data_IF_974650156379
#
_entry.id   IF_974650156379
#
_cell.length_a   1.000
_cell.length_b   1.000
_cell.length_c   1.000
_cell.angle_alpha   90.00
_cell.angle_beta   90.00
_cell.angle_gamma   90.00
#
_symmetry.space_group_name_H-M   'P 1'
#
loop_
_entity.id
_entity.type
_entity.pdbx_description
1 polymer ?
#
# COMPACT_ATOMS: atom_id res chain seq x y z
N UNK A 1 7.03 12.67 -2.37
CA UNK A 1 8.11 11.91 -2.98
C UNK A 1 6.84 11.08 -4.14
N UNK A 2 7.55 11.75 -5.25
CA UNK A 2 6.67 11.18 -7.14
C UNK A 2 7.65 10.01 -6.97
N UNK A 3 7.41 8.83 -6.99
CA UNK A 3 7.95 7.64 -7.63
C UNK A 3 6.67 7.32 -9.24
N UNK A 4 8.00 7.60 -10.24
CA UNK A 4 7.59 6.97 -11.48
C UNK A 4 7.34 5.57 -12.13
N UNK A 5 7.73 4.52 -11.13
CA UNK A 5 7.81 3.48 -11.24
C UNK A 5 7.75 3.05 -10.14
N UNK A 6 6.80 1.54 -9.85
CA UNK A 6 6.65 0.76 -8.70
C UNK A 6 7.16 -0.45 -8.76
N UNK A 7 8.21 -0.47 -9.50
CA UNK A 7 9.73 -1.68 -9.33
C UNK A 7 10.00 -1.40 -7.73
N UNK A 8 10.33 -2.76 -7.26
CA UNK A 8 10.35 -3.49 -6.22
C UNK A 8 11.80 -2.24 -5.96
N UNK A 9 12.69 -2.54 -7.11
CA UNK A 9 14.23 -2.44 -6.93
C UNK A 9 13.96 -0.33 -6.86
N UNK A 10 13.54 0.02 -7.47
CA UNK A 10 13.52 1.46 -7.31
C UNK A 10 12.64 2.08 -6.39
N UNK A 11 12.09 1.00 -5.86
CA UNK A 11 10.86 1.77 -4.65
C UNK A 11 12.03 1.66 -3.32
N UNK A 12 13.02 0.70 -3.33
CA UNK A 12 14.45 0.26 -2.43
C UNK A 12 15.07 1.68 -2.54
N UNK A 13 15.82 1.54 -4.16
CA UNK A 13 16.69 2.87 -3.52
C UNK A 13 15.86 4.30 -3.51
N UNK A 14 14.61 4.54 -3.42
CA UNK A 14 14.17 6.04 -3.01
C UNK A 14 14.00 5.82 -1.96
N UNK A 15 14.10 4.95 -0.62
CA UNK A 15 13.59 4.78 0.30
C UNK A 15 15.20 4.73 0.91
N UNK A 16 16.08 4.15 0.37
CA UNK A 16 17.38 4.16 1.12
C UNK A 16 17.76 5.81 0.41
N UNK A 17 17.34 6.52 -0.32
CA UNK A 17 17.62 8.07 -0.99
C UNK A 17 16.97 9.21 0.38
N UNK A 18 16.12 8.67 0.63
CA UNK A 18 15.19 9.05 2.16
C UNK A 18 16.28 9.25 3.50
N UNK A 19 16.08 7.73 3.54
CA UNK A 19 16.99 7.40 4.74
C UNK A 19 18.48 8.49 4.60
N UNK A 20 19.24 8.29 4.09
CA UNK A 20 20.46 8.69 3.55
C UNK A 20 20.36 10.47 4.18
N UNK A 21 19.81 10.80 3.66
CA UNK A 21 18.90 12.69 3.88
C UNK A 21 18.95 13.03 5.27
N UNK A 22 18.10 12.07 6.24
CA UNK A 22 17.60 11.82 7.32
C UNK A 22 19.26 11.78 7.98
N UNK A 23 20.34 11.53 7.51
CA UNK A 23 21.41 10.71 8.46
C UNK A 23 21.14 9.15 8.29
N UNK A 24 19.90 8.43 8.03
CA UNK A 24 19.92 7.06 8.69
C UNK A 24 20.39 6.04 7.54
N UNK A 25 21.08 4.90 8.40
CA UNK A 25 21.95 4.60 7.97
C UNK A 25 20.97 2.94 7.48
N UNK A 26 20.86 2.39 6.32
CA UNK A 26 20.40 1.72 6.40
C UNK A 26 20.60 -0.10 7.15
N UNK A 27 22.00 0.21 7.51
CA UNK A 27 22.35 -1.20 8.60
C UNK A 27 21.62 -0.95 10.07
N UNK A 28 20.93 0.22 10.30
CA UNK A 28 20.53 -0.01 11.65
C UNK A 28 18.84 -0.20 11.19
N UNK A 29 18.11 -0.26 10.27
CA UNK A 29 17.05 -1.07 10.06
C UNK A 29 16.94 -2.72 10.53
N UNK A 30 15.42 -2.37 11.61
CA UNK A 30 15.28 -2.99 12.32
C UNK A 30 13.82 -3.89 12.14
N UNK A 31 13.25 -3.49 11.09
CA UNK A 31 11.92 -3.57 11.02
C UNK A 31 11.31 -3.02 9.60
N UNK A 32 10.69 -3.63 8.89
CA UNK A 32 9.68 -3.32 7.59
C UNK A 32 8.19 -3.72 7.45
N UNK A 33 7.55 -2.69 7.36
CA UNK A 33 6.02 -3.31 7.00
C UNK A 33 5.43 -2.77 6.14
N UNK A 34 4.18 -3.29 5.61
CA UNK A 34 3.69 -2.55 4.80
C UNK A 34 2.96 -4.09 4.09
N UNK A 35 1.98 -3.49 3.03
CA UNK A 35 0.90 -4.49 2.36
C UNK A 35 1.39 -5.81 1.35
N UNK A 36 0.56 -6.93 1.26
CA UNK A 36 1.21 -7.79 0.80
C UNK A 36 0.99 -8.16 -0.69
N UNK A 37 0.95 -6.61 -1.53
CA UNK A 37 1.30 -6.77 -2.97
C UNK A 37 2.68 -7.93 -3.46
N UNK A 38 2.53 -8.01 -4.47
CA UNK A 38 4.07 -8.94 -5.16
C UNK A 38 4.75 -8.19 -5.04
N UNK A 39 5.17 -6.81 -5.20
CA UNK A 39 6.56 -5.81 -5.73
C UNK A 39 6.64 -5.06 -4.00
N UNK A 40 5.78 -5.59 -3.08
CA UNK A 40 6.75 -5.72 -1.59
C UNK A 40 7.20 -6.96 -0.78
N UNK A 41 6.08 -8.20 -1.17
CA UNK A 41 6.66 -9.35 -0.48
C UNK A 41 7.20 -10.00 -1.45
N UNK A 42 7.22 -10.24 -2.68
CA UNK A 42 7.63 -11.05 -3.15
C UNK A 42 9.26 -11.46 -2.94
N UNK A 43 8.72 -12.71 -3.06
CA UNK A 43 9.64 -13.81 -2.29
C UNK A 43 11.56 -13.62 -2.62
N UNK A 44 11.94 -13.40 -4.16
CA UNK A 44 12.94 -13.47 -4.42
C UNK A 44 13.23 -11.73 -4.72
N UNK A 45 12.47 -11.00 -5.24
CA UNK A 45 13.06 -9.46 -5.84
C UNK A 45 11.78 -8.80 -5.40
N UNK A 46 10.96 -8.89 -4.46
CA UNK A 46 9.76 -8.10 -3.76
C UNK A 46 10.73 -6.98 -2.51
N UNK A 47 10.09 -5.86 -2.25
CA UNK A 47 10.92 -5.30 -1.12
C UNK A 47 11.52 -5.74 -0.15
N UNK A 48 10.76 -6.25 0.60
CA UNK A 48 10.80 -7.07 1.36
C UNK A 48 12.16 -8.00 1.17
N UNK A 49 12.03 -8.49 0.04
CA UNK A 49 13.93 -9.38 -0.22
C UNK A 49 14.95 -8.57 -0.32
N UNK A 50 15.14 -7.53 -1.06
CA UNK A 50 15.41 -6.68 -1.21
C UNK A 50 16.24 -6.01 0.03
N UNK A 51 15.30 -5.76 0.94
CA UNK A 51 16.23 -5.07 2.21
C UNK A 51 16.66 -6.21 3.16
N UNK A 52 16.01 -7.37 3.23
CA UNK A 52 17.00 -8.27 3.77
C UNK A 52 18.28 -8.79 3.22
N UNK A 53 18.50 -8.77 1.90
CA UNK A 53 19.74 -9.02 1.54
C UNK A 53 20.48 -7.99 2.08
N UNK A 54 20.25 -6.84 2.05
CA UNK A 54 21.13 -5.84 3.17
C UNK A 54 21.09 -5.97 4.58
N UNK A 55 20.03 -6.34 5.12
CA UNK A 55 20.08 -5.97 6.66
C UNK A 55 18.98 -7.28 6.86
N UNK A 56 20.04 -8.43 7.22
CA UNK A 56 19.23 -9.65 7.89
C UNK A 56 18.04 -9.32 8.69
N UNK A 57 18.69 -8.13 9.59
CA UNK A 57 17.83 -7.71 10.74
C UNK A 57 16.23 -6.83 10.74
N UNK A 58 16.15 -7.04 9.44
CA UNK A 58 15.18 -5.58 8.77
C UNK A 58 13.51 -6.91 8.94
N UNK A 59 13.15 -7.21 10.05
CA UNK A 59 11.84 -8.17 10.24
C UNK A 59 10.73 -7.71 9.70
N UNK A 60 10.14 -8.40 8.41
CA UNK A 60 9.22 -7.69 7.61
C UNK A 60 7.51 -7.82 8.91
N UNK A 61 6.76 -7.31 8.53
CA UNK A 61 5.56 -7.08 9.31
C UNK A 61 4.79 -6.93 8.09
N UNK A 62 3.64 -7.79 8.38
CA UNK A 62 2.62 -7.57 7.84
C UNK A 62 1.54 -6.21 7.81
N UNK A 63 1.11 -4.89 7.02
CA UNK A 63 0.52 -4.25 7.44
C UNK A 63 -0.61 -4.43 8.33
N UNK A 64 -1.20 -4.15 9.34
CA UNK A 64 -1.65 -4.60 10.40
C UNK A 64 -3.77 -4.28 10.09
N UNK A 65 -3.22 -2.55 9.67
CA UNK A 65 -3.97 -1.89 9.23
C UNK A 65 -4.99 -2.74 7.88
N UNK A 66 -3.64 -3.14 6.97
CA UNK A 66 -3.94 -3.71 5.76
C UNK A 66 -4.80 -5.33 5.91
N UNK A 67 -4.23 -5.79 6.78
CA UNK A 67 -5.36 -7.30 7.39
C UNK A 67 -6.75 -7.35 8.16
N UNK A 68 -6.23 -5.65 8.63
CA UNK A 68 -7.90 -5.08 9.46
C UNK A 68 -8.57 -5.23 8.27
N UNK A 69 -8.20 -4.48 7.38
CA UNK A 69 -9.60 -3.93 6.52
C UNK A 69 -9.76 -5.56 5.37
N UNK A 70 -8.88 -6.13 5.24
CA UNK A 70 -9.23 -7.17 4.83
C UNK A 70 -10.51 -7.84 5.40
N UNK A 71 -10.20 -8.63 6.90
CA UNK A 71 -10.97 -8.95 7.92
C UNK A 71 -12.25 -8.15 7.70
N UNK A 72 -12.37 -7.13 7.92
CA UNK A 72 -13.57 -6.31 7.24
C UNK A 72 -14.61 -6.74 6.07
N UNK A 73 -13.70 -6.38 4.79
CA UNK A 73 -14.57 -6.53 3.77
C UNK A 73 -14.82 -8.08 3.64
N UNK A 74 -14.12 -9.48 4.22
CA UNK A 74 -14.72 -10.36 4.64
C UNK A 74 -16.19 -10.91 5.26
N UNK A 75 -15.69 -10.06 6.41
CA UNK A 75 -17.38 -10.12 7.31
C UNK A 75 -18.11 -9.40 6.67
N UNK A 76 -18.09 -8.17 5.59
CA UNK A 76 -19.49 -7.85 5.24
C UNK A 76 -20.13 -8.21 4.25
N UNK A 77 -19.36 -9.00 3.68
CA UNK A 77 -19.62 -9.73 2.37
C UNK A 77 -20.54 -11.52 2.90
N UNK A 78 -20.37 -11.62 4.37
CA UNK A 78 -21.45 -12.42 5.07
C UNK A 78 -22.82 -11.54 5.44
N UNK A 79 -22.87 -10.93 5.29
CA UNK A 79 -24.19 -9.76 5.57
C UNK A 79 -24.28 -8.88 4.40
N UNK A 80 -25.51 -9.87 3.66
CA UNK A 80 -25.85 -9.31 2.52
C UNK A 80 -26.48 -7.73 2.50
N UNK A 81 -27.02 -6.98 3.21
CA UNK A 81 -27.29 -5.67 3.32
C UNK A 81 -26.38 -4.95 3.40
N UNK A 82 -25.14 -5.39 4.06
CA UNK A 82 -23.90 -4.85 4.63
C UNK A 82 -23.15 -4.53 2.94
N UNK A 83 -22.98 -5.66 2.72
CA UNK A 83 -22.26 -5.92 0.75
C UNK A 83 -23.02 -5.24 -0.31
N UNK A 84 -24.57 -5.25 -0.25
CA UNK A 84 -25.24 -4.42 -0.90
C UNK A 84 -25.22 -2.89 -0.48
N UNK A 85 -24.93 -2.60 0.51
CA UNK A 85 -24.64 -1.14 0.59
C UNK A 85 -23.59 -0.86 0.39
N UNK A 86 -22.03 -1.29 0.45
CA UNK A 86 -20.62 -0.96 0.03
C UNK A 86 -20.42 -1.01 -1.12
N UNK A 87 -21.34 -1.80 -2.41
CA UNK A 87 -21.22 -1.89 -3.58
C UNK A 87 -21.99 -0.89 -4.19
N UNK A 88 -22.68 -0.60 -3.60
CA UNK A 88 -23.51 0.59 -4.16
C UNK A 88 -23.07 1.96 -4.07
N UNK A 89 -22.18 2.36 -2.93
CA UNK A 89 -21.57 3.14 -2.44
C UNK A 89 -20.34 3.30 -3.22
N UNK A 90 -19.70 2.10 -3.53
CA UNK A 90 -18.71 2.32 -4.45
C UNK A 90 -19.11 2.36 -6.09
N UNK A 91 -20.42 1.89 -6.83
CA UNK A 91 -20.62 2.30 -7.48
C UNK A 91 -20.52 4.12 -7.92
N UNK A 92 -21.37 4.64 -7.07
CA UNK A 92 -21.05 5.65 -6.86
C UNK A 92 -19.84 6.55 -7.10
N UNK A 93 -19.35 6.23 -6.10
CA UNK A 93 -17.75 6.99 -6.15
C UNK A 93 -17.10 6.33 -7.61
N UNK A 94 -17.50 5.36 -8.06
CA UNK A 94 -16.42 5.06 -9.47
C UNK A 94 -17.21 6.11 -10.38
N UNK A 95 -18.35 6.00 -10.54
CA UNK A 95 -19.27 7.31 -10.97
C UNK A 95 -18.66 8.01 -11.31
N UNK A 96 -18.70 9.16 -10.29
CA UNK A 96 -18.04 10.19 -9.84
C UNK A 96 -16.92 10.30 -10.16
N UNK A 97 -15.50 9.84 -9.96
CA UNK A 97 -14.11 9.33 -9.69
C UNK A 97 -13.77 9.39 -11.54
N UNK A 98 -14.44 8.46 -12.68
CA UNK A 98 -14.20 8.29 -14.03
C UNK A 98 -14.43 9.30 -14.94
N UNK A 99 -15.35 10.34 -14.31
CA UNK A 99 -15.26 11.64 -15.03
C UNK A 99 -14.81 12.70 -14.12
N UNK A 100 -13.91 13.91 -14.63
CA UNK A 100 -13.09 14.97 -14.41
C UNK A 100 -14.32 15.80 -13.99
N UNK A 101 -15.52 15.82 -15.38
CA UNK A 101 -16.38 16.78 -14.90
C UNK A 101 -17.00 17.11 -13.74
N UNK A 102 -17.81 15.46 -13.38
CA UNK A 102 -18.49 14.91 -12.19
C UNK A 102 -17.51 15.53 -11.18
N UNK A 103 -16.39 14.80 -11.13
CA UNK A 103 -15.64 15.13 -9.93
C UNK A 103 -15.25 16.91 -9.50
N UNK A 104 -14.85 17.84 -10.37
CA UNK A 104 -14.84 19.09 -10.55
C UNK A 104 -16.50 19.62 -9.76
N UNK A 105 -17.36 19.10 -10.22
CA UNK A 105 -18.66 19.97 -9.89
C UNK A 105 -18.97 19.05 -8.44
N UNK A 106 -18.90 17.90 -7.73
CA UNK A 106 -18.85 17.69 -6.51
C UNK A 106 -18.08 18.51 -5.70
N UNK A 107 -16.34 18.87 -6.07
CA UNK A 107 -15.56 19.56 -5.09
C UNK A 107 -15.95 20.89 -5.17
N UNK A 108 -17.04 21.41 -5.91
CA UNK A 108 -17.51 22.81 -5.64
C UNK A 108 -18.94 23.09 -4.79
N UNK A 109 -19.17 22.08 -4.36
CA UNK A 109 -20.50 22.25 -3.60
C UNK A 109 -19.84 22.44 -2.55
#
# INVERSE_FOLDING_TARGET
MSVNDTNSSTLKKEICNILTRYDLSIENLRGQGYEGASNMRGEWNGLRALFLKDCPYAYYIHCFAHRLQLTLVAVAKEVHDVWLFFSKLNSIINFVSASFKRHSELKSI
#
